data_IF_848114411957
#
_entry.id   IF_848114411957
#
_cell.length_a   1.000
_cell.length_b   1.000
_cell.length_c   1.000
_cell.angle_alpha   90.00
_cell.angle_beta   90.00
_cell.angle_gamma   90.00
#
_symmetry.space_group_name_H-M   'P 1'
#
loop_
_entity.id
_entity.type
_entity.pdbx_description
1 polymer ?
#
# COMPACT_ATOMS: atom_id res chain seq x y z
N UNK A 1 15.30 0.87 -20.10
CA UNK A 1 14.96 2.18 -20.48
C UNK A 1 13.64 2.48 -21.00
N UNK A 2 13.32 3.02 -21.12
CA UNK A 2 11.87 3.66 -21.91
C UNK A 2 12.33 4.90 -23.10
N UNK A 3 11.63 5.01 -24.22
CA UNK A 3 11.26 6.44 -25.20
C UNK A 3 9.79 6.70 -25.24
N UNK A 4 9.39 7.63 -25.57
CA UNK A 4 8.50 8.15 -26.02
C UNK A 4 8.02 8.62 -27.32
N UNK A 5 6.99 8.32 -28.00
CA UNK A 5 6.88 8.53 -29.63
C UNK A 5 6.07 10.20 -29.39
N UNK A 6 7.12 10.98 -30.25
CA UNK A 6 6.48 12.03 -30.30
C UNK A 6 6.36 12.48 -31.88
N UNK A 7 4.97 12.19 -32.64
CA UNK A 7 4.25 12.30 -33.68
C UNK A 7 5.17 11.04 -34.55
N UNK A 8 4.74 10.37 -33.91
CA UNK A 8 5.41 8.64 -34.29
C UNK A 8 6.82 8.26 -34.37
N UNK A 9 7.57 9.16 -33.76
CA UNK A 9 9.61 9.46 -34.08
C UNK A 9 9.81 8.88 -32.48
N UNK A 10 10.30 8.03 -32.22
CA UNK A 10 10.58 7.47 -31.02
C UNK A 10 12.20 8.57 -30.12
N UNK A 11 11.67 9.50 -29.54
CA UNK A 11 13.01 9.57 -28.49
C UNK A 11 14.17 9.43 -28.08
N UNK A 12 14.93 10.10 -27.89
CA UNK A 12 16.39 9.01 -27.05
C UNK A 12 15.62 8.58 -26.22
N UNK A 13 16.23 7.84 -25.44
CA UNK A 13 16.12 6.39 -24.38
C UNK A 13 16.57 7.18 -23.49
N UNK A 14 15.72 7.17 -22.15
CA UNK A 14 15.76 7.31 -20.70
C UNK A 14 15.81 6.49 -19.68
N UNK A 15 16.96 6.10 -18.37
CA UNK A 15 16.30 5.22 -17.95
C UNK A 15 15.04 5.18 -16.69
N UNK A 16 14.36 4.03 -16.02
CA UNK A 16 13.16 4.32 -15.63
C UNK A 16 13.86 4.14 -14.30
N UNK A 17 14.21 5.01 -13.31
CA UNK A 17 14.64 4.91 -11.76
C UNK A 17 13.21 4.26 -10.90
N UNK A 18 12.06 4.63 -10.80
CA UNK A 18 11.53 4.16 -10.10
C UNK A 18 9.87 4.50 -10.68
N UNK A 19 9.22 3.35 -10.17
CA UNK A 19 7.73 2.90 -10.42
C UNK A 19 7.58 2.10 -11.10
N UNK A 20 6.79 1.27 -11.23
CA UNK A 20 6.48 0.13 -12.26
C UNK A 20 5.80 0.57 -13.69
N UNK A 21 6.04 0.01 -14.58
CA UNK A 21 5.61 0.41 -15.93
C UNK A 21 4.34 -0.10 -15.90
N UNK A 22 3.38 1.13 -16.69
CA UNK A 22 1.86 0.66 -16.64
C UNK A 22 1.31 -0.41 -17.97
N UNK A 23 0.82 -1.27 -18.10
CA UNK A 23 0.64 -2.48 -18.86
C UNK A 23 1.66 -3.56 -19.38
N UNK A 24 2.79 -3.28 -18.49
CA UNK A 24 3.69 -4.37 -18.17
C UNK A 24 2.68 -5.56 -17.74
N UNK A 25 2.64 -7.07 -17.98
CA UNK A 25 1.80 -7.67 -17.19
C UNK A 25 2.50 -8.42 -16.10
N UNK A 26 3.29 -8.12 -15.47
CA UNK A 26 3.87 -8.26 -14.14
C UNK A 26 3.84 -7.23 -13.29
N UNK A 27 3.42 -5.94 -13.36
CA UNK A 27 3.08 -4.73 -12.52
C UNK A 27 2.12 -4.88 -11.77
N UNK A 28 0.82 -5.41 -12.05
CA UNK A 28 -0.14 -6.00 -11.29
C UNK A 28 0.18 -7.38 -9.62
N UNK A 29 1.33 -7.91 -10.18
CA UNK A 29 2.02 -9.22 -9.39
C UNK A 29 2.83 -8.23 -8.36
N UNK A 30 3.90 -7.48 -8.99
CA UNK A 30 4.53 -6.97 -8.32
C UNK A 30 3.75 -5.69 -7.27
N UNK A 31 2.58 -4.82 -7.27
CA UNK A 31 1.69 -4.08 -6.66
C UNK A 31 1.20 -5.37 -5.92
N UNK A 32 0.54 -6.01 -6.20
CA UNK A 32 0.05 -6.75 -4.97
C UNK A 32 1.33 -7.21 -3.99
N UNK A 33 2.53 -7.66 -4.09
CA UNK A 33 3.21 -7.77 -3.28
C UNK A 33 3.99 -6.83 -2.16
N UNK A 34 3.71 -5.43 -2.91
CA UNK A 34 4.17 -4.21 -1.83
C UNK A 34 2.99 -4.34 -0.94
N UNK A 35 1.48 -4.71 -1.55
CA UNK A 35 0.61 -4.60 -0.70
C UNK A 35 0.12 -5.56 0.80
N UNK A 36 0.83 -6.62 0.05
CA UNK A 36 0.92 -7.66 1.19
C UNK A 36 2.33 -7.24 2.13
N UNK A 37 2.95 -6.89 1.93
CA UNK A 37 4.19 -6.47 2.95
C UNK A 37 3.91 -5.56 3.90
N UNK A 38 2.83 -4.74 3.39
CA UNK A 38 2.39 -3.79 3.73
C UNK A 38 0.91 -4.44 5.30
N UNK A 39 0.50 -5.37 4.98
CA UNK A 39 -0.39 -5.89 5.45
C UNK A 39 0.51 -6.96 6.35
N UNK A 40 1.34 -7.85 6.37
CA UNK A 40 2.25 -8.42 7.44
C UNK A 40 2.55 -7.65 8.56
N UNK A 41 3.43 -6.40 7.85
CA UNK A 41 3.88 -5.05 8.83
C UNK A 41 2.37 -4.73 10.07
N UNK A 42 1.99 -4.71 9.43
CA UNK A 42 0.06 -3.91 10.00
C UNK A 42 0.02 -5.02 10.89
N UNK A 43 -0.24 -6.40 10.67
CA UNK A 43 -0.51 -7.27 11.64
C UNK A 43 0.79 -7.55 12.65
N UNK A 44 1.68 -7.24 12.30
CA UNK A 44 2.56 -7.25 13.65
C UNK A 44 2.84 -6.03 14.53
N UNK A 45 2.20 -4.87 13.88
CA UNK A 45 2.17 -3.93 14.89
C UNK A 45 0.66 -4.05 15.77
N UNK A 46 -0.17 -4.92 15.11
CA UNK A 46 -1.41 -4.52 16.69
C UNK A 46 -1.28 -5.80 17.25
N UNK A 47 -0.52 -7.50 16.62
CA UNK A 47 0.12 -8.48 17.69
C UNK A 47 0.46 -7.68 18.75
N UNK A 48 2.00 -6.87 18.57
CA UNK A 48 2.73 -6.43 19.20
C UNK A 48 2.15 -4.77 20.21
N UNK A 49 0.63 -4.89 19.76
CA UNK A 49 -0.26 -3.96 21.08
C UNK A 49 0.26 -2.50 20.34
N UNK A 50 1.06 -2.39 19.39
CA UNK A 50 1.61 -0.93 18.88
C UNK A 50 0.47 0.06 18.10
N UNK A 51 -0.27 -0.71 17.66
CA UNK A 51 -1.14 -0.53 16.76
C UNK A 51 -2.84 -0.92 17.31
N UNK A 52 -3.65 -0.43 17.66
CA UNK A 52 -4.98 -0.52 17.94
C UNK A 52 -6.04 -0.59 16.76
N UNK A 53 -6.31 -1.61 15.71
CA UNK A 53 -7.10 -1.20 15.07
C UNK A 53 -8.83 -0.92 15.31
N UNK A 54 -9.52 -0.37 14.19
CA UNK A 54 -11.14 0.18 14.68
C UNK A 54 -12.12 -1.37 14.81
N UNK A 55 -12.51 -1.78 15.99
CA UNK A 55 -13.65 -2.68 15.61
C UNK A 55 -14.73 -2.02 14.86
N UNK A 56 -15.67 -3.30 14.12
CA UNK A 56 -16.48 -2.86 13.05
C UNK A 56 -17.90 -4.61 13.63
N UNK A 57 -18.89 -3.86 13.97
CA UNK A 57 -20.22 -4.85 14.08
C UNK A 57 -20.20 -4.98 15.87
N UNK A 58 -21.31 -4.97 16.29
CA UNK A 58 -22.07 -5.52 17.29
C UNK A 58 -22.19 -6.69 18.30
N UNK A 59 -22.15 -8.33 17.57
CA UNK A 59 -22.92 -8.95 17.88
C UNK A 59 -21.55 -10.49 17.81
N UNK A 60 -20.21 -10.03 16.65
CA UNK A 60 -19.34 -10.16 16.64
C UNK A 60 -18.21 -9.16 15.83
N UNK A 61 -17.61 -8.42 16.64
CA UNK A 61 -16.69 -7.67 16.16
C UNK A 61 -15.52 -8.09 15.49
N UNK A 62 -15.53 -7.34 14.17
CA UNK A 62 -14.21 -7.54 13.55
C UNK A 62 -13.47 -6.17 13.93
N UNK A 63 -11.66 -6.39 13.67
CA UNK A 63 -10.80 -5.79 14.15
C UNK A 63 -10.34 -5.16 12.79
N UNK A 64 -10.43 -4.32 12.00
CA UNK A 64 -9.76 -3.72 10.53
C UNK A 64 -8.59 -3.27 11.39
N UNK A 65 -7.27 -2.97 10.92
CA UNK A 65 -6.66 -2.33 11.23
C UNK A 65 -6.22 -1.49 9.76
N UNK A 66 -6.40 -2.13 8.91
CA UNK A 66 -6.18 -1.26 7.13
C UNK A 66 -7.22 -1.95 6.08
N UNK A 67 -7.73 -0.80 5.11
CA UNK A 67 -8.40 -1.49 3.65
C UNK A 67 -7.46 -1.43 2.75
N UNK A 68 -7.21 -1.95 1.55
CA UNK A 68 -6.45 -1.76 0.57
C UNK A 68 -6.85 -2.11 -0.49
N UNK A 69 -7.10 -1.30 -1.87
CA UNK A 69 -7.78 -1.84 -2.70
C UNK A 69 -6.73 -0.98 -4.39
N UNK A 70 -5.86 -1.51 -4.73
CA UNK A 70 -5.33 -0.83 -5.88
C UNK A 70 -4.18 0.02 -5.06
N UNK A 71 -4.14 0.75 -5.61
CA UNK A 71 -2.66 2.41 -4.87
C UNK A 71 -3.48 3.20 -3.16
N UNK A 72 -4.82 2.71 -2.94
CA UNK A 72 -5.80 3.24 -2.52
C UNK A 72 -5.35 2.23 -0.70
N UNK A 73 -5.01 3.03 -0.03
CA UNK A 73 -4.83 2.48 1.31
C UNK A 73 -5.28 3.22 2.33
N UNK A 74 -6.31 2.79 2.80
CA UNK A 74 -7.15 3.22 4.22
C UNK A 74 -6.51 2.69 5.62
N UNK A 75 -5.79 3.01 6.30
CA UNK A 75 -5.14 2.60 7.55
C UNK A 75 -5.95 3.03 8.83
N UNK A 76 -7.37 2.14 9.62
CA UNK A 76 -8.47 2.50 10.32
C UNK A 76 -8.23 2.08 12.06
N UNK A 77 -8.06 2.63 13.27
CA UNK A 77 -7.87 3.21 14.21
C UNK A 77 -8.50 3.46 15.54
N UNK A 78 -8.53 3.01 16.72
CA UNK A 78 -9.08 4.20 17.46
C UNK A 78 -8.13 5.65 17.90
N UNK A 79 -9.21 6.38 18.09
CA UNK A 79 -8.76 7.51 18.33
C UNK A 79 -7.60 7.54 19.16
N UNK A 80 -6.41 7.55 19.11
CA UNK A 80 -4.99 7.63 19.95
C UNK A 80 -4.14 8.02 19.27
N UNK A 81 -3.15 8.85 20.54
CA UNK A 81 -2.00 9.48 20.07
C UNK A 81 -0.80 8.11 19.77
N UNK A 82 -1.15 6.95 20.55
CA UNK A 82 -0.04 6.21 20.51
C UNK A 82 -0.17 5.07 19.00
N UNK A 83 -1.53 5.53 18.15
CA UNK A 83 -2.03 4.92 17.05
C UNK A 83 -1.17 5.73 15.84
N UNK A 84 -1.18 7.27 15.88
CA UNK A 84 -0.40 8.14 15.31
C UNK A 84 0.59 8.18 15.40
N UNK A 85 1.73 7.95 16.30
CA UNK A 85 3.14 7.57 16.25
C UNK A 85 3.25 6.20 16.09
N UNK A 86 2.81 5.06 15.77
CA UNK A 86 2.95 3.89 15.24
C UNK A 86 3.27 3.85 13.79
N UNK A 87 2.45 4.79 13.39
CA UNK A 87 2.32 5.03 12.03
C UNK A 87 3.59 6.32 10.88
N UNK A 88 4.17 6.26 12.19
CA UNK A 88 4.90 7.62 12.24
C UNK A 88 6.33 6.81 11.48
N UNK A 89 6.78 7.17 10.47
CA UNK A 89 7.98 6.46 9.83
C UNK A 89 9.32 7.60 10.23
#
# INVERSE_FOLDING_TARGET
SASILVNGSPTDEFPLERGLSQGDPLSPFLFLLAAEGLHVLMEAMVERNMFTGYSVGELAPVSVSHLQFADDTLLMGTKSWANVRALRA
#
